data_IF_514874785006
#
_entry.id   IF_514874785006
#
_cell.length_a   1.000
_cell.length_b   1.000
_cell.length_c   1.000
_cell.angle_alpha   90.00
_cell.angle_beta   90.00
_cell.angle_gamma   90.00
#
_symmetry.space_group_name_H-M   'P 1'
#
loop_
_entity.id
_entity.type
_entity.pdbx_description
1 polymer ?
#
# COMPACT_ATOMS: atom_id res chain seq x y z
N UNK A 1 24.63 -10.83 2.34
CA UNK A 1 24.10 -10.51 2.06
C UNK A 1 24.08 -10.19 2.03
N UNK A 2 23.88 -10.18 2.41
CA UNK A 2 23.35 -9.79 2.16
C UNK A 2 23.12 -8.96 1.73
N UNK A 3 23.10 -9.31 1.59
CA UNK A 3 22.50 -8.50 1.18
C UNK A 3 21.89 -7.92 1.65
N UNK A 4 21.91 -7.90 1.61
CA UNK A 4 21.03 -7.18 2.10
C UNK A 4 20.56 -6.44 1.19
N UNK A 5 20.50 -6.40 0.44
CA UNK A 5 20.07 -5.27 -0.04
C UNK A 5 18.50 -5.91 -0.59
N UNK A 6 17.75 -5.54 -0.49
CA UNK A 6 16.33 -5.87 -0.15
C UNK A 6 15.86 -5.41 -1.77
N UNK A 7 15.37 -6.37 -2.28
CA UNK A 7 14.27 -6.31 -3.71
C UNK A 7 13.83 -5.17 -3.56
N UNK A 8 14.07 -4.12 -4.02
CA UNK A 8 12.55 -3.08 -4.09
C UNK A 8 12.59 -2.49 -5.41
N UNK A 9 11.80 -1.25 -5.37
CA UNK A 9 11.82 -0.81 -6.95
C UNK A 9 11.08 0.57 -6.13
N UNK A 10 11.78 1.44 -6.55
CA UNK A 10 10.43 2.99 -6.65
C UNK A 10 9.76 3.41 -7.05
N UNK A 11 8.68 4.25 -6.21
CA UNK A 11 7.12 4.25 -6.50
C UNK A 11 7.02 5.31 -6.61
N UNK A 12 6.87 6.69 -7.57
CA UNK A 12 6.49 8.11 -7.57
C UNK A 12 5.13 7.76 -7.86
N UNK A 13 4.40 8.46 -6.52
CA UNK A 13 2.98 8.96 -6.77
C UNK A 13 2.48 9.96 -6.16
N UNK A 14 1.34 11.13 -6.91
CA UNK A 14 0.82 11.76 -6.07
C UNK A 14 -0.64 11.69 -5.58
N UNK A 15 -0.56 11.69 -4.00
CA UNK A 15 -2.10 11.61 -3.74
C UNK A 15 -2.53 12.97 -3.09
N UNK A 16 -3.86 12.58 -3.44
CA UNK A 16 -4.73 13.70 -3.31
C UNK A 16 -4.20 14.45 -1.62
N UNK A 17 -4.44 15.60 -1.67
CA UNK A 17 -4.16 16.14 0.33
C UNK A 17 -4.64 15.14 1.10
N UNK A 18 -5.80 15.55 0.96
CA UNK A 18 -6.80 14.47 2.53
C UNK A 18 -6.08 13.41 2.73
N UNK A 19 -5.97 12.41 1.29
CA UNK A 19 -5.33 10.99 1.29
C UNK A 19 -3.82 11.47 2.05
N UNK A 20 -3.18 12.06 1.64
CA UNK A 20 -1.85 12.27 2.60
C UNK A 20 -1.35 12.64 3.62
N UNK A 21 -2.59 13.50 3.98
CA UNK A 21 -2.35 13.80 5.51
C UNK A 21 -2.94 12.50 6.36
N UNK A 22 -3.70 11.44 5.59
CA UNK A 22 -4.07 10.61 6.91
C UNK A 22 -3.13 9.92 6.85
N UNK A 23 -2.10 9.23 5.94
CA UNK A 23 -1.57 8.65 5.54
C UNK A 23 0.05 9.19 6.72
N UNK A 24 -0.13 10.50 6.86
CA UNK A 24 1.12 10.96 7.92
C UNK A 24 0.27 10.55 9.08
N UNK A 25 -1.17 11.05 9.18
CA UNK A 25 -1.35 11.08 10.42
C UNK A 25 -1.01 9.59 11.06
N UNK A 26 -1.59 8.36 10.29
CA UNK A 26 -1.46 7.04 10.81
C UNK A 26 0.20 6.72 10.91
N UNK A 27 1.42 7.47 9.72
CA UNK A 27 2.86 7.33 10.07
C UNK A 27 3.18 7.73 11.70
N UNK A 28 2.41 8.74 12.27
CA UNK A 28 2.87 9.19 13.57
C UNK A 28 2.04 8.67 14.56
N UNK A 29 0.78 7.80 14.15
CA UNK A 29 0.21 7.14 15.63
C UNK A 29 1.18 5.90 15.79
N UNK A 30 1.36 5.68 14.57
CA UNK A 30 2.17 4.13 14.21
C UNK A 30 3.39 4.19 14.84
N UNK A 31 4.03 5.19 14.05
CA UNK A 31 5.72 4.95 14.75
C UNK A 31 6.21 4.75 13.24
N UNK A 32 5.60 4.78 11.99
CA UNK A 32 5.94 3.66 11.54
C UNK A 32 6.35 4.86 10.21
N UNK A 33 7.67 4.53 8.96
CA UNK A 33 8.14 5.40 8.34
C UNK A 33 6.94 5.59 6.79
N UNK A 34 6.52 6.16 6.37
CA UNK A 34 5.77 6.36 5.39
C UNK A 34 6.29 5.30 4.57
N UNK A 35 7.32 5.09 4.02
CA UNK A 35 7.81 3.62 2.97
C UNK A 35 6.73 1.86 3.87
N UNK A 36 7.61 2.09 5.23
CA UNK A 36 6.82 0.90 5.91
C UNK A 36 5.41 0.81 5.80
N UNK A 37 4.74 1.94 6.20
CA UNK A 37 3.22 2.17 6.29
C UNK A 37 2.41 1.88 5.28
N UNK A 38 3.37 2.47 4.24
CA UNK A 38 2.70 1.63 2.86
C UNK A 38 2.74 0.99 2.53
N UNK A 39 4.14 -0.17 2.60
CA UNK A 39 4.12 -1.53 2.13
C UNK A 39 3.15 -2.07 3.16
N UNK A 40 2.69 -1.74 4.53
CA UNK A 40 2.13 -2.62 5.03
C UNK A 40 0.38 -2.73 4.98
N UNK A 41 0.02 -1.32 4.35
CA UNK A 41 -1.64 -0.87 3.93
C UNK A 41 -1.40 -1.76 2.62
N UNK A 42 -0.84 -1.47 1.54
CA UNK A 42 -0.96 -2.20 0.59
C UNK A 42 -0.94 -4.08 0.30
N UNK A 43 -0.29 -4.58 1.03
CA UNK A 43 0.06 -5.43 1.38
C UNK A 43 -1.21 -6.72 1.58
N UNK A 44 -1.73 -5.68 3.09
CA UNK A 44 -2.78 -6.04 3.98
C UNK A 44 -4.46 -6.02 2.37
N UNK A 45 -4.08 -5.21 1.52
CA UNK A 45 -5.05 -5.05 0.35
C UNK A 45 -4.79 -5.99 -0.51
N UNK A 46 -3.66 -6.00 -0.80
CA UNK A 46 -3.51 -7.01 -1.72
C UNK A 46 -3.86 -8.26 -1.42
N UNK A 47 -3.63 -8.37 -0.04
CA UNK A 47 -3.77 -10.04 0.71
C UNK A 47 -5.09 -10.14 0.23
N UNK A 48 -6.19 -9.58 1.07
CA UNK A 48 -7.43 -9.89 1.04
C UNK A 48 -7.90 -9.68 -0.29
N UNK A 49 -7.48 -8.91 -1.01
CA UNK A 49 -7.95 -8.84 -2.80
C UNK A 49 -7.72 -9.98 -3.33
N UNK A 50 -6.53 -10.55 -3.96
CA UNK A 50 -5.83 -11.75 -4.41
C UNK A 50 -6.57 -13.27 -4.04
N UNK A 51 -7.28 -12.90 -2.55
CA UNK A 51 -8.17 -13.91 -2.05
C UNK A 51 -9.09 -14.22 -2.30
N UNK A 52 -9.89 -13.42 -3.00
CA UNK A 52 -10.79 -13.63 -3.68
C UNK A 52 -11.20 -13.90 -5.38
N UNK A 53 -11.85 -15.09 -5.82
CA UNK A 53 -11.89 -15.49 -6.91
C UNK A 53 -12.00 -13.94 -7.74
N UNK A 54 -11.01 -14.52 -9.26
CA UNK A 54 -10.93 -13.33 -9.65
C UNK A 54 -12.21 -12.90 -10.49
N UNK A 55 -13.12 -13.76 -10.82
CA UNK A 55 -14.69 -12.90 -11.22
C UNK A 55 -15.27 -12.10 -9.83
N UNK A 56 -14.42 -12.10 -8.73
CA UNK A 56 -15.28 -11.30 -7.19
C UNK A 56 -13.91 -9.95 -7.03
N UNK A 57 -12.84 -9.81 -8.19
CA UNK A 57 -11.69 -8.79 -7.67
C UNK A 57 -12.40 -7.30 -8.30
N UNK A 58 -13.42 -6.87 -8.03
CA UNK A 58 -14.39 -5.88 -8.54
C UNK A 58 -14.35 -4.91 -7.19
N UNK A 59 -13.75 -4.64 -6.53
CA UNK A 59 -13.60 -3.62 -4.95
C UNK A 59 -14.07 -2.15 -5.57
N UNK A 60 -12.97 -1.47 -6.39
CA UNK A 60 -13.33 -0.23 -6.79
C UNK A 60 -14.72 -0.57 -8.14
N UNK A 61 -15.18 -1.27 -8.04
CA UNK A 61 -16.24 -1.30 -9.23
C UNK A 61 -15.30 -1.66 -10.75
N UNK A 62 -16.05 -1.85 -11.93
CA UNK A 62 -15.66 -2.43 -12.79
C UNK A 62 -14.77 -1.40 -14.27
N UNK A 63 -14.32 -1.80 -14.20
CA UNK A 63 -13.07 -0.84 -15.00
C UNK A 63 -13.08 -1.55 -16.24
N UNK A 64 -12.96 -1.31 -16.64
CA UNK A 64 -13.16 -1.70 -17.54
C UNK A 64 -12.38 -1.68 -18.80
#
# INVERSE_FOLDING_TARGET
>A
MPREKKDARILNIKLATPVFDRLEQFCEESGMSKTTATEKIFTQFFDVYFEKPEEERTIFGKHE
#
